data_IF_834807862835
#
_entry.id   IF_834807862835
#
_cell.length_a   1.000
_cell.length_b   1.000
_cell.length_c   1.000
_cell.angle_alpha   90.00
_cell.angle_beta   90.00
_cell.angle_gamma   90.00
#
_symmetry.space_group_name_H-M   'P 1'
#
loop_
_entity.id
_entity.type
_entity.pdbx_description
1 polymer ?
#
# COMPACT_ATOMS: atom_id res chain seq x y z
N UNK A 1 10.23 6.11 7.78
CA UNK A 1 8.87 6.02 7.60
C UNK A 1 8.75 5.69 6.39
N UNK A 2 7.71 5.04 6.19
CA UNK A 2 7.10 4.00 5.22
C UNK A 2 5.79 4.32 4.89
N UNK A 3 5.10 4.67 3.56
CA UNK A 3 4.00 5.67 3.03
C UNK A 3 3.39 4.42 2.14
N UNK A 4 2.17 4.09 2.24
CA UNK A 4 1.24 3.73 1.56
C UNK A 4 0.11 4.45 1.11
N UNK A 5 -0.21 3.82 -0.14
CA UNK A 5 -1.62 4.54 -0.89
C UNK A 5 -2.51 3.69 -0.91
N UNK A 6 -3.83 3.87 -1.03
CA UNK A 6 -4.76 2.60 -1.47
C UNK A 6 -6.10 3.79 -1.88
N UNK A 7 -7.39 2.35 -1.82
CA UNK A 7 -8.59 2.81 -2.33
C UNK A 7 -8.80 2.54 -4.07
N UNK A 8 -10.50 2.41 -3.72
CA UNK A 8 -10.53 2.75 -5.28
C UNK A 8 -10.11 3.39 -6.22
N UNK A 9 -10.13 4.55 -6.23
CA UNK A 9 -9.38 5.78 -7.02
C UNK A 9 -8.11 5.57 -7.51
N UNK A 10 -7.42 4.25 -6.48
CA UNK A 10 -5.57 4.31 -6.74
C UNK A 10 -5.23 3.19 -8.07
N UNK A 11 -4.04 3.27 -8.32
CA UNK A 11 -3.87 2.69 -8.84
C UNK A 11 -2.58 1.90 -8.37
N UNK A 12 -1.85 0.79 -9.01
CA UNK A 12 -0.46 0.37 -8.91
C UNK A 12 0.74 1.49 -9.60
N UNK A 13 0.22 1.77 -11.06
CA UNK A 13 0.75 2.82 -11.73
C UNK A 13 1.13 3.88 -10.97
N UNK A 14 -0.16 4.78 -10.42
CA UNK A 14 0.04 6.15 -9.65
C UNK A 14 0.44 5.85 -8.22
N UNK A 15 0.99 4.65 -7.30
CA UNK A 15 1.50 4.74 -6.32
C UNK A 15 3.13 4.71 -6.60
N UNK A 16 3.56 3.71 -8.03
CA UNK A 16 4.64 4.14 -8.53
C UNK A 16 4.93 5.53 -8.34
N UNK A 17 4.52 5.96 -9.47
CA UNK A 17 4.78 7.50 -10.05
C UNK A 17 5.15 8.60 -8.60
N UNK A 18 4.73 8.25 -7.68
CA UNK A 18 4.57 9.28 -6.14
C UNK A 18 5.56 8.65 -5.49
N UNK A 19 6.22 7.26 -5.94
CA UNK A 19 7.56 6.86 -4.85
C UNK A 19 6.69 6.24 -3.84
N UNK A 20 5.67 6.10 -3.48
CA UNK A 20 4.86 5.17 -2.17
C UNK A 20 5.96 3.41 -1.97
N UNK A 21 5.87 3.39 -0.62
CA UNK A 21 6.31 2.27 -0.60
C UNK A 21 5.45 0.68 -0.45
N UNK A 22 4.27 1.31 -0.87
CA UNK A 22 3.14 -0.04 -1.21
C UNK A 22 1.77 0.41 -1.45
N UNK A 23 1.03 0.09 -2.41
CA UNK A 23 -0.53 0.27 -2.43
C UNK A 23 -1.23 -1.14 -2.26
N UNK A 24 -1.98 -0.76 -2.16
CA UNK A 24 -3.34 -1.64 -1.61
C UNK A 24 -4.98 -1.20 -2.35
N UNK A 25 -5.95 -2.18 -3.21
CA UNK A 25 -6.87 -1.45 -3.83
C UNK A 25 -7.99 -1.54 -2.71
N UNK A 26 -8.14 -1.95 -1.38
CA UNK A 26 -9.18 -2.26 -0.37
C UNK A 26 -8.83 -2.35 0.57
N UNK A 27 -9.25 -2.23 1.78
CA UNK A 27 -9.18 -2.31 3.28
C UNK A 27 -8.02 -3.87 3.43
N UNK A 28 -8.50 -4.74 3.18
CA UNK A 28 -7.99 -5.98 3.63
C UNK A 28 -6.91 -6.39 3.50
N UNK A 29 -7.14 -5.60 1.80
CA UNK A 29 -4.99 -6.05 1.24
C UNK A 29 -4.16 -5.18 1.81
N UNK A 30 -4.53 -3.68 2.55
CA UNK A 30 -4.04 -2.73 3.05
C UNK A 30 -3.53 -3.56 4.73
N UNK A 31 -4.86 -4.45 5.04
CA UNK A 31 -3.58 -4.79 6.12
C UNK A 31 -2.72 -5.76 6.21
N UNK A 32 -2.81 -6.30 5.35
CA UNK A 32 -1.76 -7.64 4.46
C UNK A 32 -0.98 -6.88 4.51
N UNK A 33 -0.35 -5.79 3.60
CA UNK A 33 0.26 -5.18 3.15
C UNK A 33 1.31 -4.61 4.16
N UNK A 34 0.83 -3.97 5.25
CA UNK A 34 0.89 -3.14 6.46
C UNK A 34 1.70 -4.56 7.58
N UNK A 35 1.24 -5.29 7.44
CA UNK A 35 1.70 -6.09 8.11
C UNK A 35 3.50 -6.92 7.65
N UNK A 36 3.44 -6.97 6.30
CA UNK A 36 4.67 -7.36 5.02
C UNK A 36 5.16 -6.46 5.83
N UNK A 37 4.80 -4.91 5.65
CA UNK A 37 6.00 -3.51 5.30
C UNK A 37 6.64 -3.28 7.10
N UNK A 38 5.65 -3.82 8.19
CA UNK A 38 6.05 -3.38 9.32
C UNK A 38 6.74 -4.43 10.10
N UNK A 39 6.71 -5.71 9.75
CA UNK A 39 7.28 -6.76 10.35
C UNK A 39 6.13 -7.52 11.78
N UNK A 40 4.89 -7.92 11.45
CA UNK A 40 4.77 -8.89 12.18
C UNK A 40 4.58 -10.26 11.46
N UNK A 41 5.53 -10.90 11.88
CA UNK A 41 5.72 -12.01 11.90
C UNK A 41 5.09 -13.36 12.80
#
# INVERSE_FOLDING_TARGET
IKVMVGGAPVTQEYAEKIGADGYAPDAASAVKLAKRLFGES
#
